data_IF_379948833772
#
_entry.id   IF_379948833772
#
_cell.length_a   1.000
_cell.length_b   1.000
_cell.length_c   1.000
_cell.angle_alpha   90.00
_cell.angle_beta   90.00
_cell.angle_gamma   90.00
#
_symmetry.space_group_name_H-M   'P 1'
#
loop_
_entity.id
_entity.type
_entity.pdbx_description
1 polymer ?
#
# COMPACT_ATOMS: atom_id res chain seq x y z
N UNK A 1 3.73 12.49 13.30
CA UNK A 1 2.74 11.34 14.26
C UNK A 1 4.09 11.05 15.27
N UNK A 2 4.18 11.35 16.55
CA UNK A 2 5.23 11.15 17.89
C UNK A 2 4.94 9.32 18.13
N UNK A 3 5.84 8.64 17.35
CA UNK A 3 6.25 7.15 17.89
C UNK A 3 4.92 6.37 17.84
N UNK A 4 4.07 6.49 17.61
CA UNK A 4 2.96 5.63 17.52
C UNK A 4 2.82 4.62 16.72
N UNK A 5 2.73 3.37 16.94
CA UNK A 5 2.83 2.08 16.09
C UNK A 5 1.42 1.73 15.69
N UNK A 6 1.43 1.81 14.35
CA UNK A 6 0.23 1.61 14.16
C UNK A 6 -0.04 -0.16 13.20
N UNK A 7 -0.48 -1.22 13.62
CA UNK A 7 -0.53 -2.71 13.15
C UNK A 7 -1.96 -2.79 12.24
N UNK A 8 -1.49 -3.77 11.08
CA UNK A 8 -2.87 -3.85 10.12
C UNK A 8 -2.73 -5.57 9.58
N UNK A 9 -3.54 -6.06 9.52
CA UNK A 9 -3.45 -7.02 8.88
C UNK A 9 -4.18 -7.19 8.08
N UNK A 10 -4.59 -8.16 6.68
CA UNK A 10 -5.55 -8.21 5.53
C UNK A 10 -6.80 -7.76 5.67
N UNK A 11 -7.16 -6.83 4.75
CA UNK A 11 -8.43 -6.72 5.10
C UNK A 11 -8.97 -5.91 6.70
N UNK A 12 -8.02 -5.01 7.32
CA UNK A 12 -8.07 -4.65 8.54
C UNK A 12 -9.29 -3.29 8.61
N UNK A 13 -10.08 -3.64 9.13
CA UNK A 13 -11.52 -2.50 9.00
C UNK A 13 -11.31 -2.19 10.71
N UNK A 14 -10.54 -2.48 11.79
CA UNK A 14 -10.77 -2.50 12.87
C UNK A 14 -9.66 -1.38 13.81
N UNK A 15 -9.09 -0.59 12.96
CA UNK A 15 -8.33 0.64 12.73
C UNK A 15 -9.49 1.86 13.22
N UNK A 16 -9.20 2.78 14.20
CA UNK A 16 -9.94 4.03 14.48
C UNK A 16 -10.03 5.05 13.49
N UNK A 17 -9.42 4.72 11.86
CA UNK A 17 -9.21 5.77 10.76
C UNK A 17 -9.69 4.48 9.80
N UNK A 18 -10.30 3.69 10.25
CA UNK A 18 -10.23 2.63 8.76
C UNK A 18 -11.45 3.13 7.84
N UNK A 19 -12.17 4.06 8.00
CA UNK A 19 -12.76 4.97 7.31
C UNK A 19 -11.86 5.69 6.09
N UNK A 20 -11.00 6.79 6.68
CA UNK A 20 -9.88 7.40 6.15
C UNK A 20 -9.20 6.75 5.21
N UNK A 21 -8.98 5.58 6.00
CA UNK A 21 -7.98 4.42 5.06
C UNK A 21 -8.41 4.28 3.85
N UNK A 22 -10.00 3.77 4.30
CA UNK A 22 -10.51 3.75 2.73
C UNK A 22 -10.67 4.36 1.35
N UNK A 23 -11.08 5.48 2.45
CA UNK A 23 -11.04 6.77 1.27
C UNK A 23 -9.69 6.90 0.51
N UNK A 24 -8.86 7.16 1.38
CA UNK A 24 -7.25 7.06 0.88
C UNK A 24 -7.03 5.87 -0.23
N UNK A 25 -6.88 4.70 0.09
CA UNK A 25 -6.85 3.41 -0.70
C UNK A 25 -7.63 3.87 -1.97
N UNK A 26 -8.97 4.17 -2.12
CA UNK A 26 -9.60 4.10 -3.00
C UNK A 26 -9.33 5.76 -4.24
N UNK A 27 -8.83 6.51 -3.77
CA UNK A 27 -8.13 7.93 -4.11
C UNK A 27 -6.75 7.22 -4.56
N UNK A 28 -6.01 6.35 -4.52
CA UNK A 28 -4.33 6.00 -4.39
C UNK A 28 -5.14 5.08 -5.64
N UNK A 29 -5.96 4.29 -5.81
CA UNK A 29 -6.57 3.43 -6.81
C UNK A 29 -6.94 3.88 -7.96
N UNK A 30 -7.74 5.05 -8.19
CA UNK A 30 -7.83 5.75 -9.36
C UNK A 30 -6.59 6.29 -9.77
N UNK A 31 -5.67 7.04 -9.11
CA UNK A 31 -4.48 7.78 -9.22
C UNK A 31 -3.69 6.68 -10.14
N UNK A 32 -3.54 5.45 -9.87
CA UNK A 32 -2.93 4.34 -10.30
C UNK A 32 -3.40 3.95 -11.60
N UNK A 33 -4.68 3.90 -11.62
CA UNK A 33 -5.28 3.34 -13.13
C UNK A 33 -5.11 4.41 -14.00
N UNK A 34 -5.34 6.19 -13.63
CA UNK A 34 -4.56 6.99 -14.65
C UNK A 34 -3.43 6.82 -15.26
N UNK A 35 -2.27 6.77 -14.33
CA UNK A 35 -0.94 6.08 -14.80
C UNK A 35 -0.55 5.16 -15.66
N UNK A 36 -1.42 4.22 -15.87
CA UNK A 36 -1.58 3.13 -16.41
C UNK A 36 -1.54 1.63 -16.01
N UNK A 37 -1.19 1.70 -14.24
CA UNK A 37 -1.04 0.50 -13.53
C UNK A 37 -2.15 -0.97 -13.88
N UNK A 38 -1.47 -1.64 -14.18
CA UNK A 38 -2.50 -2.88 -14.08
C UNK A 38 -2.32 -3.56 -13.15
N UNK A 39 -2.83 -4.05 -12.12
CA UNK A 39 -3.01 -5.16 -11.53
C UNK A 39 -2.18 -6.52 -12.01
N UNK A 40 -1.22 -7.02 -11.30
CA UNK A 40 -0.95 -8.39 -11.14
C UNK A 40 -1.67 -9.64 -10.89
N UNK A 41 -2.68 -9.85 -11.31
CA UNK A 41 -3.58 -11.16 -11.32
C UNK A 41 -3.59 -12.31 -11.06
N UNK A 42 -2.27 -12.92 -11.43
CA UNK A 42 -1.71 -14.13 -11.69
C UNK A 42 -1.58 -14.70 -10.57
N UNK A 43 -1.40 -14.05 -9.14
CA UNK A 43 -0.90 -14.67 -8.02
C UNK A 43 -2.41 -15.03 -7.32
N UNK A 44 -3.61 -14.35 -7.63
CA UNK A 44 -4.64 -14.17 -7.34
C UNK A 44 -5.50 -16.18 -7.79
N UNK A 45 -4.96 -16.78 -6.85
CA UNK A 45 -5.42 -18.28 -7.37
C UNK A 45 -6.61 -18.67 -6.93
N UNK A 46 -7.74 -17.49 -7.11
CA UNK A 46 -9.10 -17.77 -6.52
C UNK A 46 -9.61 -17.57 -8.09
N UNK A 47 -10.80 -18.42 -8.16
CA UNK A 47 -11.98 -18.59 -9.59
C UNK A 47 -12.97 -17.53 -9.35
N UNK A 48 -12.40 -16.15 -9.29
CA UNK A 48 -13.42 -14.97 -9.36
C UNK A 48 -12.74 -14.36 -10.01
N UNK A 49 -13.76 -13.13 -10.27
CA UNK A 49 -13.82 -12.45 -10.94
C UNK A 49 -12.45 -10.94 -11.06
N UNK A 50 -12.19 -10.58 -12.78
CA UNK A 50 -10.85 -9.11 -12.11
C UNK A 50 -11.13 -9.12 -11.32
N UNK A 51 -12.46 -7.84 -11.29
CA UNK A 51 -13.04 -6.77 -10.04
C UNK A 51 -12.73 -7.31 -8.46
N UNK A 52 -12.85 -8.51 -8.53
CA UNK A 52 -13.56 -9.37 -7.33
C UNK A 52 -11.74 -9.37 -6.66
N UNK A 53 -10.64 -10.00 -7.77
CA UNK A 53 -9.71 -10.07 -7.41
C UNK A 53 -8.56 -8.77 -7.27
N UNK A 54 -8.84 -7.59 -8.01
CA UNK A 54 -8.69 -6.54 -7.73
C UNK A 54 -8.83 -5.93 -6.48
N UNK A 55 -9.68 -6.07 -5.76
CA UNK A 55 -10.53 -5.93 -4.55
C UNK A 55 -9.79 -6.51 -3.40
N UNK A 56 -9.53 -7.69 -3.91
CA UNK A 56 -8.86 -8.85 -2.45
C UNK A 56 -7.03 -7.93 -2.78
N UNK A 57 -6.24 -7.56 -3.80
CA UNK A 57 -4.95 -6.77 -3.72
C UNK A 57 -5.15 -5.80 -3.06
N UNK A 58 -5.99 -5.01 -2.99
CA UNK A 58 -6.24 -3.40 -2.03
C UNK A 58 -6.40 -4.15 -0.52
N UNK A 59 -6.43 -5.14 -0.22
CA UNK A 59 -6.54 -5.62 0.83
C UNK A 59 -5.45 -6.08 1.84
N UNK A 60 -4.23 -5.70 0.91
CA UNK A 60 -2.93 -6.17 1.80
C UNK A 60 -2.90 -5.38 2.58
N UNK A 61 -1.63 -5.88 3.83
CA UNK A 61 -1.88 -5.11 4.57
C UNK A 61 -0.63 -4.11 4.91
N UNK A 62 0.15 -3.86 3.55
CA UNK A 62 1.14 -3.04 2.94
C UNK A 62 0.61 -1.68 2.95
N UNK A 63 -0.89 -1.74 1.77
CA UNK A 63 -1.29 -0.39 1.24
C UNK A 63 -1.98 0.21 2.47
N UNK A 64 -2.76 -0.69 3.22
CA UNK A 64 -3.19 0.54 4.40
C UNK A 64 -2.43 0.92 5.35
N UNK A 65 -1.26 0.28 5.59
CA UNK A 65 0.17 0.87 6.60
C UNK A 65 0.54 1.74 5.79
N UNK A 66 0.34 2.17 4.23
CA UNK A 66 0.89 3.30 3.44
C UNK A 66 0.16 4.51 3.29
N UNK A 67 -1.59 4.03 3.52
CA UNK A 67 -2.52 4.79 3.40
C UNK A 67 -2.58 5.61 5.07
N UNK A 68 -2.61 4.42 5.65
CA UNK A 68 -2.67 5.36 7.38
C UNK A 68 -1.40 6.18 7.61
N UNK A 69 0.17 6.03 6.99
CA UNK A 69 0.89 7.05 7.32
C UNK A 69 1.15 8.06 6.18
N UNK A 70 0.38 7.77 5.02
CA UNK A 70 -0.26 9.05 4.11
C UNK A 70 -1.01 10.37 5.04
N UNK A 71 -1.80 9.40 5.76
CA UNK A 71 -2.82 10.56 6.59
C UNK A 71 -2.21 11.31 7.50
N UNK A 72 -1.45 10.44 8.35
CA UNK A 72 -0.65 11.01 9.46
C UNK A 72 0.77 11.36 9.38
N UNK A 73 1.09 11.82 8.85
CA UNK A 73 2.32 12.56 7.96
C UNK A 73 2.42 13.44 6.77
N UNK A 74 2.83 14.65 7.17
CA UNK A 74 3.04 16.26 6.72
C UNK A 74 3.42 15.42 4.87
N UNK A 75 2.75 16.13 3.65
CA UNK A 75 3.85 15.72 2.42
C UNK A 75 5.07 15.61 2.26
N UNK A 76 5.55 14.86 1.71
CA UNK A 76 7.89 14.87 1.46
C UNK A 76 7.65 14.09 2.58
N UNK A 77 7.14 13.74 3.47
CA UNK A 77 7.44 13.27 4.67
C UNK A 77 7.88 11.55 4.33
N UNK A 78 9.31 11.48 4.46
CA UNK A 78 9.65 9.60 4.12
C UNK A 78 8.55 8.62 4.94
N UNK A 79 8.33 7.65 4.03
CA UNK A 79 7.29 6.92 5.54
C UNK A 79 8.07 5.40 5.64
N UNK A 80 7.59 4.95 6.56
CA UNK A 80 8.87 3.79 7.20
C UNK A 80 7.37 2.42 7.86
N UNK A 81 7.43 1.30 6.67
CA UNK A 81 6.77 0.13 6.84
C UNK A 81 7.99 -1.06 7.58
N UNK A 82 7.56 -2.06 8.14
CA UNK A 82 7.76 -3.21 8.82
C UNK A 82 6.84 -3.92 8.35
N UNK A 83 7.53 -5.10 7.80
CA UNK A 83 5.97 -6.30 7.59
C UNK A 83 7.52 -7.83 8.40
N UNK A 84 6.55 -8.71 8.54
CA UNK A 84 7.24 -9.91 9.25
C UNK A 84 6.64 -11.00 8.45
N UNK A 85 6.16 -11.08 6.67
CA UNK A 85 5.99 -11.65 5.33
C UNK A 85 7.23 -10.76 4.39
N UNK A 86 7.32 -11.70 3.99
CA UNK A 86 7.91 -11.13 2.34
C UNK A 86 7.36 -10.32 1.22
N UNK A 87 7.27 -9.02 1.01
CA UNK A 87 6.69 -8.09 0.23
C UNK A 87 6.40 -8.82 -1.19
N UNK A 88 4.95 -8.93 -1.92
CA UNK A 88 4.61 -9.64 -2.87
C UNK A 88 4.88 -8.72 -4.44
N UNK A 89 5.16 -9.09 -5.68
CA UNK A 89 5.43 -8.43 -6.45
C UNK A 89 4.73 -7.53 -6.77
N UNK A 90 3.55 -7.29 -6.86
CA UNK A 90 2.31 -6.67 -6.59
C UNK A 90 2.48 -5.69 -5.76
N UNK A 91 2.74 -6.14 -4.97
CA UNK A 91 3.00 -4.74 -3.86
C UNK A 91 4.36 -4.13 -4.16
N UNK A 92 5.46 -4.22 -4.33
CA UNK A 92 6.45 -3.62 -5.10
C UNK A 92 6.49 -2.48 -5.94
N UNK A 93 5.56 -3.06 -7.36
CA UNK A 93 4.97 -2.25 -8.24
C UNK A 93 4.07 -0.94 -7.30
N UNK A 94 2.87 -1.65 -6.71
CA UNK A 94 2.37 -1.11 -6.37
C UNK A 94 2.51 0.98 -5.48
N UNK A 95 4.09 -0.01 -4.30
CA UNK A 95 4.58 1.12 -3.48
C UNK A 95 5.25 1.41 -4.39
N UNK A 96 5.96 1.27 -5.36
CA UNK A 96 6.54 2.15 -6.68
C UNK A 96 5.96 3.72 -7.10
N UNK A 97 4.89 2.63 -7.37
CA UNK A 97 3.79 3.98 -8.08
C UNK A 97 3.40 4.96 -6.85
N UNK A 98 3.03 4.79 -5.88
CA UNK A 98 2.78 5.04 -4.83
C UNK A 98 3.98 6.26 -4.26
N UNK A 99 5.12 6.45 -4.24
CA UNK A 99 6.16 7.28 -4.10
C UNK A 99 6.08 8.34 -5.50
N UNK A 100 5.82 7.72 -6.34
CA UNK A 100 5.80 8.31 -7.14
C UNK A 100 4.66 9.38 -7.30
N UNK A 101 3.93 8.87 -6.95
CA UNK A 101 2.28 9.83 -6.81
C UNK A 101 1.94 11.07 -6.01
N UNK A 102 2.74 9.89 -4.49
CA UNK A 102 2.68 11.41 -3.61
C UNK A 102 3.68 11.79 -3.13
N UNK A 103 4.99 11.79 -4.57
CA UNK A 103 5.82 12.09 -4.37
C UNK A 103 7.11 12.36 -2.63
N UNK A 104 6.71 11.25 -2.19
CA UNK A 104 7.87 10.73 -1.05
C UNK A 104 8.51 8.92 -1.26
N UNK A 105 9.66 9.27 -0.68
CA UNK A 105 9.63 7.84 -0.28
C UNK A 105 9.26 6.85 0.61
N UNK A 106 9.21 6.05 0.30
CA UNK A 106 8.58 4.42 0.94
C UNK A 106 9.82 3.61 0.98
N UNK A 107 10.33 3.16 2.69
CA UNK A 107 10.75 2.55 2.87
C UNK A 107 10.26 1.28 3.62
N UNK A 108 10.45 0.18 3.01
CA UNK A 108 9.51 -1.04 3.43
C UNK A 108 10.73 -2.14 3.77
N UNK A 109 10.81 -2.68 5.02
CA UNK A 109 11.51 -3.67 5.32
C UNK A 109 10.47 -4.49 6.20
N UNK A 110 11.22 -5.62 5.15
CA UNK A 110 10.06 -7.15 5.17
C UNK A 110 11.46 -8.52 5.83
N UNK A 111 11.39 -9.50 5.82
CA UNK A 111 11.62 -10.71 6.47
C UNK A 111 13.15 -10.54 5.91
N UNK A 112 13.32 -10.31 4.53
CA UNK A 112 14.44 -10.75 3.63
C UNK A 112 15.35 -9.78 3.56
N UNK A 113 14.66 -8.35 3.36
CA UNK A 113 15.57 -7.38 3.36
C UNK A 113 14.75 -5.75 3.33
N UNK A 114 15.41 -4.60 3.03
CA UNK A 114 15.30 -3.31 3.25
C UNK A 114 14.59 -3.21 1.57
N UNK A 115 13.50 -2.04 1.35
CA UNK A 115 13.32 -2.07 -0.25
C UNK A 115 12.85 -0.50 -0.03
N UNK A 116 13.66 0.39 -0.99
CA UNK A 116 13.58 1.81 -1.08
C UNK A 116 12.53 2.20 -2.01
N UNK A 117 11.84 2.54 -2.33
CA UNK A 117 10.97 2.95 -3.29
C UNK A 117 11.19 4.72 -3.44
N UNK A 118 11.34 5.32 -4.40
CA UNK A 118 11.19 6.60 -4.70
C UNK A 118 10.95 6.63 -6.37
N UNK A 119 9.92 7.98 -6.45
CA UNK A 119 10.26 8.49 -7.50
C UNK A 119 9.14 7.11 -8.75
N UNK A 120 8.91 6.03 -8.27
CA UNK A 120 8.46 4.89 -9.49
C UNK A 120 9.77 4.30 -9.25
N UNK A 121 10.93 4.33 -8.58
CA UNK A 121 11.34 2.68 -8.75
C UNK A 121 12.02 2.31 -6.93
#
# INVERSE_FOLDING_TARGET
>A
DNGRVHKFTVGDRCHYQSKDIQVKLKSLMVKMKEQGYVFDLDNVLWDISDDEKESTLWEHSERLAICCALLNTAPGTPIRIAKNLRVCNDCHSTIAIISKIEKRAIICRDVSRFHVFNNGT
#
